data_IF_766416094454
#
_entry.id   IF_766416094454
#
_cell.length_a   1.000
_cell.length_b   1.000
_cell.length_c   1.000
_cell.angle_alpha   90.00
_cell.angle_beta   90.00
_cell.angle_gamma   90.00
#
_symmetry.space_group_name_H-M   'P 1'
#
loop_
_entity.id
_entity.type
_entity.pdbx_description
1 polymer ?
#
# COMPACT_ATOMS: atom_id res chain seq x y z
N UNK A 1 4.11 13.32 21.21
CA UNK A 1 2.43 13.88 20.33
C UNK A 1 1.60 13.11 20.95
N UNK A 2 0.32 13.12 20.94
CA UNK A 2 -1.11 12.36 20.66
C UNK A 2 -1.27 12.02 19.70
N UNK A 3 -1.38 10.70 19.39
CA UNK A 3 -1.77 9.56 18.01
C UNK A 3 -3.16 10.17 17.56
N UNK A 4 -3.17 10.62 16.17
CA UNK A 4 -4.04 11.12 16.22
C UNK A 4 -4.91 10.10 15.03
N UNK A 5 -5.99 9.86 15.39
CA UNK A 5 -7.18 9.08 14.45
C UNK A 5 -8.00 9.63 13.33
N UNK A 6 -7.81 9.27 12.57
CA UNK A 6 -8.44 9.93 11.45
C UNK A 6 -9.47 8.28 10.50
N UNK A 7 -10.57 8.79 9.72
CA UNK A 7 -11.35 7.97 9.29
C UNK A 7 -11.62 8.41 7.56
N UNK A 8 -11.71 6.94 7.17
CA UNK A 8 -11.44 6.84 5.33
C UNK A 8 -12.54 5.93 5.07
N UNK A 9 -12.72 5.81 3.58
CA UNK A 9 -14.34 4.67 3.32
C UNK A 9 -12.70 4.06 2.45
N UNK A 10 -13.22 2.69 2.76
CA UNK A 10 -12.42 1.81 2.01
C UNK A 10 -13.48 1.31 0.65
N UNK A 11 -13.27 1.67 -0.23
CA UNK A 11 -14.64 1.53 -1.23
C UNK A 11 -14.28 -0.05 -1.81
N UNK A 12 -13.22 -0.92 -2.28
CA UNK A 12 -13.27 -1.94 -2.59
C UNK A 12 -13.47 -2.90 -1.27
N UNK A 13 -13.36 -2.72 -0.70
CA UNK A 13 -14.11 -3.53 0.62
C UNK A 13 -15.57 -3.37 1.10
N UNK A 14 -15.87 -1.88 0.97
CA UNK A 14 -17.39 -1.36 1.14
C UNK A 14 -17.51 -1.16 2.46
N UNK A 15 -16.20 -0.99 3.33
CA UNK A 15 -15.95 -0.46 4.92
C UNK A 15 -15.49 0.86 5.27
N UNK A 16 -15.79 1.42 5.96
CA UNK A 16 -14.87 2.77 7.02
C UNK A 16 -13.71 1.88 7.75
N UNK A 17 -12.66 2.63 7.62
CA UNK A 17 -11.12 2.39 8.43
C UNK A 17 -11.52 3.23 9.59
N UNK A 18 -11.01 3.09 10.53
CA UNK A 18 -10.25 3.73 11.89
C UNK A 18 -8.73 3.76 11.20
N UNK A 19 -8.09 4.94 11.26
CA UNK A 19 -6.80 5.18 11.03
C UNK A 19 -5.51 6.04 11.99
N UNK A 20 -4.32 5.48 12.48
CA UNK A 20 -3.56 5.99 13.15
C UNK A 20 -2.73 5.76 12.49
N UNK A 21 -1.91 7.09 12.61
CA UNK A 21 -0.53 7.04 11.42
C UNK A 21 1.06 7.06 12.95
N UNK A 22 1.85 6.21 12.84
CA UNK A 22 2.83 6.02 13.65
C UNK A 22 3.90 5.64 12.99
N UNK A 23 5.06 6.71 13.11
CA UNK A 23 6.11 7.02 12.35
C UNK A 23 5.99 6.79 10.83
N UNK A 24 5.20 7.22 10.05
CA UNK A 24 5.22 7.22 8.87
C UNK A 24 4.27 6.45 8.23
N UNK A 25 3.82 5.09 9.12
CA UNK A 25 3.11 3.95 9.22
C UNK A 25 1.87 3.99 9.49
N UNK A 26 0.66 4.24 8.48
CA UNK A 26 -0.92 4.25 8.73
C UNK A 26 -1.17 2.98 8.97
N UNK A 27 -1.73 2.35 10.15
CA UNK A 27 -2.26 1.47 10.51
C UNK A 27 -3.83 1.32 10.39
N UNK A 28 -4.34 0.56 10.02
CA UNK A 28 -6.18 0.53 10.05
C UNK A 28 -6.94 -0.65 10.13
N UNK A 29 -7.89 -0.57 11.09
CA UNK A 29 -8.91 -1.17 11.62
C UNK A 29 -10.44 -0.82 10.89
N UNK A 30 -10.95 -2.25 10.27
CA UNK A 30 -12.46 -2.00 10.13
C UNK A 30 -13.66 -1.65 10.93
N UNK A 31 -14.62 -1.25 10.33
CA UNK A 31 -15.50 -0.83 11.30
C UNK A 31 -16.42 -1.99 11.17
N UNK A 32 -16.85 -2.98 10.37
CA UNK A 32 -17.96 -3.44 10.12
C UNK A 32 -17.83 -5.03 10.82
N UNK A 33 -16.27 -5.46 10.38
CA UNK A 33 -15.40 -6.83 11.34
C UNK A 33 -14.13 -7.01 12.09
N UNK A 34 -13.76 -5.29 12.62
CA UNK A 34 -13.17 -5.23 13.20
C UNK A 34 -11.89 -5.74 13.26
N UNK A 35 -11.52 -5.85 11.73
CA UNK A 35 -10.01 -6.71 11.34
C UNK A 35 -9.23 -5.57 11.43
N UNK A 36 -7.95 -6.30 11.78
CA UNK A 36 -7.05 -4.82 11.86
C UNK A 36 -5.61 -5.18 10.28
N UNK A 37 -4.92 -4.09 9.66
CA UNK A 37 -4.00 -4.37 8.95
C UNK A 37 -2.65 -5.20 9.38
N UNK A 38 -2.89 -6.34 9.61
CA UNK A 38 -1.55 -6.63 10.41
C UNK A 38 -0.32 -6.62 9.74
N UNK A 39 -0.06 -6.62 8.11
CA UNK A 39 1.05 -5.66 7.81
C UNK A 39 1.78 -4.86 8.63
N UNK A 40 0.30 -3.61 8.59
CA UNK A 40 0.98 -2.05 8.69
C UNK A 40 1.49 -2.40 10.82
N UNK A 41 0.60 -3.28 11.03
CA UNK A 41 0.75 -3.58 12.55
C UNK A 41 2.75 -3.89 12.96
N UNK A 42 2.86 -5.01 12.22
CA UNK A 42 4.30 -5.52 12.54
C UNK A 42 5.01 -4.79 11.87
N UNK A 43 4.94 -3.93 10.95
CA UNK A 43 6.19 -2.73 10.16
C UNK A 43 6.18 -1.78 11.44
N UNK A 44 4.99 -1.24 12.62
CA UNK A 44 5.42 -0.23 13.26
C UNK A 44 5.86 -0.90 14.96
N UNK A 45 6.00 -2.36 14.71
CA UNK A 45 6.65 -3.45 15.62
C UNK A 45 8.05 -3.02 15.35
N UNK A 46 8.57 -2.96 13.88
CA UNK A 46 10.25 -2.68 13.13
C UNK A 46 10.30 -4.34 13.50
N UNK A 47 9.56 -5.36 13.22
CA UNK A 47 9.55 -6.61 13.24
C UNK A 47 10.69 -6.86 11.12
N UNK A 48 11.40 -8.11 11.18
CA UNK A 48 12.02 -8.36 10.27
C UNK A 48 10.90 -8.93 9.31
N UNK A 49 11.27 -8.81 8.01
CA UNK A 49 10.51 -9.11 6.82
C UNK A 49 10.09 -10.48 7.53
N UNK A 50 10.76 -11.82 7.18
CA UNK A 50 11.21 -13.14 7.56
C UNK A 50 10.02 -13.50 8.83
N UNK A 51 10.20 -12.68 10.05
CA UNK A 51 9.57 -12.53 11.36
C UNK A 51 7.92 -12.16 10.71
N UNK A 52 7.93 -11.00 10.22
CA UNK A 52 6.38 -10.65 10.04
C UNK A 52 5.64 -11.60 9.24
N UNK A 53 6.23 -12.18 7.67
CA UNK A 53 5.73 -12.74 6.82
C UNK A 53 5.23 -14.32 7.56
N UNK A 54 5.92 -14.50 8.30
CA UNK A 54 6.02 -16.11 8.78
C UNK A 54 4.86 -15.93 10.06
N UNK A 55 4.67 -14.89 10.77
CA UNK A 55 3.26 -14.80 11.92
C UNK A 55 1.72 -14.64 10.43
N UNK A 56 2.29 -14.04 9.65
CA UNK A 56 1.20 -13.74 9.45
C UNK A 56 0.48 -14.63 8.30
N UNK A 57 1.50 -15.77 7.64
CA UNK A 57 1.12 -16.86 7.06
C UNK A 57 0.43 -18.07 7.82
N UNK A 58 1.01 -18.14 9.36
CA UNK A 58 0.34 -18.83 10.25
C UNK A 58 -0.82 -18.18 10.66
N UNK A 59 -1.51 -17.08 10.64
CA UNK A 59 -3.18 -16.38 11.17
C UNK A 59 -3.89 -17.15 9.77
N UNK A 60 -4.61 -18.17 10.49
CA UNK A 60 -5.77 -18.86 10.27
C UNK A 60 -7.22 -18.09 9.75
N UNK A 61 -7.36 -17.16 10.45
CA UNK A 61 -8.26 -16.36 9.89
C UNK A 61 -7.76 -14.89 9.79
N UNK A 62 -7.72 -15.01 8.02
CA UNK A 62 -7.09 -13.89 7.43
C UNK A 62 -7.58 -13.62 6.24
N UNK A 63 -7.46 -12.37 5.61
CA UNK A 63 -7.86 -11.63 4.63
C UNK A 63 -6.40 -11.09 3.91
N UNK A 64 -6.57 -11.03 2.67
CA UNK A 64 -5.30 -10.88 1.37
C UNK A 64 -5.77 -9.74 0.81
N UNK A 65 -5.66 -8.38 1.35
CA UNK A 65 -5.93 -6.92 0.03
C UNK A 65 -4.48 -6.84 -0.74
N UNK A 66 -4.57 -7.12 -1.99
CA UNK A 66 -3.79 -7.07 -3.11
C UNK A 66 -3.85 -5.71 -3.77
N UNK A 67 -4.71 -5.31 -4.16
CA UNK A 67 -5.78 -3.82 -5.19
C UNK A 67 -6.01 -2.66 -3.59
N UNK A 68 -5.78 -1.58 -4.14
CA UNK A 68 -6.71 -0.65 -3.55
C UNK A 68 -5.84 0.32 -3.03
N UNK A 69 -6.11 1.26 -2.07
CA UNK A 69 -4.90 2.44 -1.67
C UNK A 69 -3.24 1.53 -1.31
N UNK A 70 -2.36 2.49 -0.89
CA UNK A 70 -1.58 1.67 -0.29
C UNK A 70 -1.32 1.37 0.65
N UNK A 71 -2.16 1.97 1.71
CA UNK A 71 -2.19 1.92 3.04
C UNK A 71 -3.04 1.08 3.54
N UNK A 72 -3.98 0.56 2.72
CA UNK A 72 -5.03 -0.79 2.96
C UNK A 72 -4.71 -2.21 2.46
N UNK A 73 -3.70 -1.81 1.88
CA UNK A 73 -2.82 -3.09 1.14
C UNK A 73 -2.33 -3.94 2.28
N UNK A 74 -2.10 -5.39 2.29
CA UNK A 74 -1.39 -6.04 3.17
C UNK A 74 -2.69 -7.54 3.56
N UNK A 75 -1.70 -7.78 4.67
CA UNK A 75 -2.95 -8.96 5.24
C UNK A 75 -3.70 -8.45 6.86
N UNK A 76 -5.57 -8.72 6.49
CA UNK A 76 -5.79 -8.28 7.74
C UNK A 76 -6.02 -9.61 8.80
N UNK A 77 -6.30 -9.49 9.67
CA UNK A 77 -5.99 -10.22 10.55
C UNK A 77 -7.20 -9.78 11.91
N UNK A 78 -7.96 -10.56 12.93
CA UNK A 78 -8.58 -10.31 13.54
C UNK A 78 -8.94 -9.48 14.25
N UNK A 79 -8.98 -8.49 15.34
CA UNK A 79 -8.66 -8.02 16.16
C UNK A 79 -8.38 -8.56 17.46
N UNK A 80 -8.48 -9.82 17.97
CA UNK A 80 -7.98 -10.42 19.39
C UNK A 80 -7.10 -10.41 18.97
N UNK A 81 -6.38 -10.83 17.58
CA UNK A 81 -4.97 -11.46 17.24
C UNK A 81 -4.41 -10.34 17.38
N UNK A 82 -4.46 -9.15 16.72
CA UNK A 82 -3.63 -8.24 16.66
C UNK A 82 -3.49 -7.37 17.76
N UNK A 83 -4.61 -7.80 18.68
CA UNK A 83 -4.16 -6.46 20.07
C UNK A 83 -2.60 -8.07 21.03
N UNK A 84 -3.53 -9.41 20.94
CA UNK A 84 -2.29 -9.97 21.33
C UNK A 84 -0.68 -9.13 20.57
N UNK A 85 -0.46 -9.49 19.58
CA UNK A 85 0.76 -9.50 18.97
C UNK A 85 0.97 -7.87 19.07
N UNK A 86 0.29 -6.65 19.48
CA UNK A 86 0.57 -5.39 19.40
C UNK A 86 1.23 -5.34 21.11
N UNK A 87 0.47 -5.95 22.24
CA UNK A 87 0.76 -6.46 23.78
C UNK A 87 2.21 -7.07 23.41
N UNK A 88 3.04 -8.35 22.73
CA UNK A 88 3.82 -9.13 22.69
C UNK A 88 4.92 -7.94 22.53
N UNK A 89 4.87 -6.97 21.43
CA UNK A 89 5.59 -5.85 20.85
C UNK A 89 5.70 -4.21 21.40
N UNK A 90 4.75 -4.52 22.83
CA UNK A 90 4.82 -3.46 23.59
C UNK A 90 4.15 -1.83 22.81
N UNK A 91 3.29 -2.21 21.25
CA UNK A 91 3.14 -1.20 20.73
C UNK A 91 1.17 -0.63 20.53
N UNK A 92 0.66 -1.08 21.46
CA UNK A 92 -0.60 -0.60 21.84
C UNK A 92 -1.02 0.77 22.06
N UNK A 93 -0.29 1.06 23.13
CA UNK A 93 -0.05 2.32 22.85
C UNK A 93 0.17 3.53 22.14
N UNK A 94 1.23 2.76 21.12
CA UNK A 94 1.43 3.76 20.28
C UNK A 94 0.43 3.97 19.19
N UNK A 95 -0.36 2.79 19.11
CA UNK A 95 -1.46 2.51 18.47
C UNK A 95 -2.96 3.28 18.48
N UNK A 96 -2.66 3.49 19.96
CA UNK A 96 -4.31 4.13 20.63
C UNK A 96 -5.18 5.16 19.72
N UNK A 97 -6.53 5.29 19.42
CA UNK A 97 -7.38 4.28 20.39
C UNK A 97 -8.00 3.02 18.95
N UNK A 98 -6.98 2.44 18.77
CA UNK A 98 -7.16 1.42 17.68
C UNK A 98 -7.81 -0.03 18.30
N UNK A 99 -7.43 0.12 19.59
CA UNK A 99 -7.58 -0.90 20.17
C UNK A 99 -8.77 -1.00 21.41
N UNK A 100 -9.57 0.53 21.18
CA UNK A 100 -10.57 0.90 22.05
C UNK A 100 -12.11 -0.14 21.43
N UNK A 101 -12.28 -1.15 22.49
CA UNK A 101 -13.29 -2.19 21.91
C UNK A 101 -14.72 -1.58 21.30
N UNK A 102 -14.94 -0.40 21.70
CA UNK A 102 -16.01 0.52 20.80
C UNK A 102 -15.60 1.88 20.44
N UNK A 103 -14.43 1.62 19.42
CA UNK A 103 -13.82 2.96 18.95
C UNK A 103 -14.71 3.74 18.13
N UNK A 104 -16.27 3.52 17.45
CA UNK A 104 -17.27 4.40 16.84
C UNK A 104 -17.39 5.31 17.90
N UNK A 105 -17.63 4.92 19.40
CA UNK A 105 -18.05 5.90 19.93
C UNK A 105 -17.24 7.48 19.90
N UNK A 106 -15.83 7.15 19.54
CA UNK A 106 -14.83 8.19 19.33
C UNK A 106 -15.48 8.96 18.01
N UNK A 107 -15.98 8.40 17.26
CA UNK A 107 -16.52 9.63 16.33
C UNK A 107 -18.08 10.22 16.57
N UNK A 108 -18.94 9.29 16.94
CA UNK A 108 -20.33 10.03 17.34
C UNK A 108 -20.16 10.65 18.78
N UNK A 109 -19.30 10.89 19.14
CA UNK A 109 -19.12 11.75 20.59
C UNK A 109 -19.75 12.82 20.18
N UNK A 110 -20.59 13.79 21.11
CA UNK A 110 -21.34 14.95 21.25
C UNK A 110 -19.60 16.09 21.02
N UNK A 111 -19.00 15.69 21.66
CA UNK A 111 -17.99 16.63 22.09
C UNK A 111 -16.53 16.55 20.59
N UNK A 112 -16.69 15.71 19.44
CA UNK A 112 -15.96 15.63 18.78
C UNK A 112 -17.02 15.94 16.89
N UNK A 113 -18.48 16.45 17.64
CA UNK A 113 -18.93 17.02 16.69
C UNK A 113 -18.62 18.51 16.25
N UNK A 114 -17.80 18.96 16.55
CA UNK A 114 -17.61 20.54 16.50
C UNK A 114 -16.43 20.35 15.64
N UNK A 115 -16.01 19.28 15.10
CA UNK A 115 -14.26 18.97 14.20
C UNK A 115 -15.05 18.90 12.68
N UNK A 116 -14.79 20.10 11.94
CA UNK A 116 -15.13 19.78 10.25
C UNK A 116 -14.93 19.00 10.03
N UNK A 117 -15.42 18.11 9.68
CA UNK A 117 -15.05 16.27 8.43
C UNK A 117 -14.46 17.23 7.29
N UNK A 118 -13.36 17.43 7.03
CA UNK A 118 -12.91 17.77 5.55
C UNK A 118 -13.87 16.89 4.42
N UNK A 119 -14.52 17.39 3.70
CA UNK A 119 -15.42 16.91 2.34
C UNK A 119 -14.19 17.14 1.68
N UNK A 120 -14.03 15.74 0.70
CA UNK A 120 -13.09 15.97 -0.26
C UNK A 120 -13.68 17.10 -1.61
N UNK A 121 -13.28 17.85 -1.96
CA UNK A 121 -13.62 18.38 -2.89
C UNK A 121 -13.55 20.73 -2.42
N UNK A 122 -13.58 20.51 -0.90
CA UNK A 122 -13.23 21.97 -0.32
C UNK A 122 -12.38 22.54 -0.85
N UNK A 123 -11.25 22.74 -1.81
CA UNK A 123 -10.44 23.65 -2.05
C UNK A 123 -11.19 24.80 -2.30
N UNK A 124 -10.29 25.88 -1.59
CA UNK A 124 -10.83 27.08 -1.96
C UNK A 124 -10.29 27.54 -3.45
N UNK A 125 -10.95 28.21 -3.78
CA UNK A 125 -10.75 28.40 -5.65
C UNK A 125 -9.95 29.97 -5.81
N UNK A 126 -8.82 29.92 -5.81
CA UNK A 126 -7.66 30.77 -5.41
C UNK A 126 -6.79 30.60 -6.47
N UNK A 127 -6.78 31.81 -7.29
CA UNK A 127 -5.86 32.57 -8.82
C UNK A 127 -6.01 31.86 -9.93
N UNK A 128 -6.83 32.24 -10.40
CA UNK A 128 -7.25 32.48 -11.86
C UNK A 128 -6.25 33.29 -12.29
N UNK A 129 -4.69 32.87 -12.53
CA UNK A 129 -3.74 33.86 -13.69
C UNK A 129 -4.19 33.86 -14.75
N UNK A 130 -4.12 35.00 -14.99
CA UNK A 130 -4.40 35.58 -16.23
C UNK A 130 -3.69 35.16 -17.24
N UNK A 131 -3.68 35.00 -18.90
CA UNK A 131 -3.06 34.80 -19.83
C UNK A 131 -2.04 36.20 -20.24
N UNK A 132 -0.79 36.32 -19.69
CA UNK A 132 0.04 37.64 -20.57
C UNK A 132 0.39 37.40 -21.48
N UNK A 133 0.21 37.42 -22.64
CA UNK A 133 0.58 37.53 -24.00
C UNK A 133 2.53 38.37 -24.09
N UNK A 134 2.60 37.52 -24.38
CA UNK A 134 4.30 38.10 -24.74
C UNK A 134 4.82 37.10 -26.24
N UNK A 135 5.23 38.61 -27.32
CA UNK A 135 5.34 38.59 -28.58
C UNK A 135 6.92 37.82 -29.11
N UNK A 136 6.56 36.65 -29.81
CA UNK A 136 8.10 36.63 -30.56
C UNK A 136 8.80 37.29 -31.05
N UNK A 137 10.15 37.76 -31.34
CA UNK A 137 10.50 37.70 -32.92
C UNK A 137 11.67 36.64 -33.55
N UNK A 138 11.59 36.49 -34.60
CA UNK A 138 12.83 35.46 -35.35
C UNK A 138 13.77 35.38 -35.34
N UNK A 139 15.11 34.54 -35.34
CA UNK A 139 16.05 34.37 -35.83
C UNK A 139 16.41 32.99 -36.52
N UNK A 140 16.92 32.70 -37.53
CA UNK A 140 17.34 31.48 -38.39
C UNK A 140 18.45 30.65 -37.95
N UNK A 141 17.87 29.47 -38.12
CA UNK A 141 19.59 28.80 -39.09
C UNK A 141 18.96 27.63 -39.34
N UNK A 142 19.07 26.79 -40.30
CA UNK A 142 18.71 25.67 -41.17
C UNK A 142 18.66 24.40 -40.55
N UNK A 143 17.68 23.82 -41.71
CA UNK A 143 17.50 21.98 -41.69
C UNK A 143 18.67 21.32 -42.24
N UNK A 144 18.94 20.11 -42.27
CA UNK A 144 18.09 19.17 -42.43
C UNK A 144 18.68 17.77 -41.86
N UNK A 145 17.73 17.06 -41.92
CA UNK A 145 18.25 15.00 -41.74
C UNK A 145 18.49 14.98 -41.00
N UNK A 146 18.81 13.38 -40.24
CA UNK A 146 19.09 12.35 -40.34
C UNK A 146 18.84 11.04 -39.43
N UNK A 147 18.85 10.40 -39.63
CA UNK A 147 17.97 8.64 -39.41
C UNK A 147 19.08 8.07 -38.12
N UNK A 148 18.88 7.62 -36.79
CA UNK A 148 20.11 6.75 -36.10
C UNK A 148 20.05 5.64 -36.76
N UNK A 149 21.56 5.16 -36.64
CA UNK A 149 21.62 3.39 -36.76
C UNK A 149 21.57 3.13 -36.17
N UNK A 150 21.14 1.36 -36.99
CA UNK A 150 21.06 0.08 -36.23
C UNK A 150 22.68 -0.32 -36.40
N UNK A 151 23.16 -1.04 -35.14
CA UNK A 151 23.85 -1.40 -35.06
C UNK A 151 23.87 -2.37 -33.93
N UNK A 152 24.52 -3.71 -33.58
CA UNK A 152 24.78 -4.72 -34.52
C UNK A 152 25.10 -6.41 -33.41
N UNK A 153 24.37 -7.69 -33.80
CA UNK A 153 24.46 -8.61 -32.84
C UNK A 153 25.84 -9.22 -33.57
N UNK A 154 26.85 -10.00 -33.06
CA UNK A 154 27.35 -11.22 -33.80
C UNK A 154 27.26 -12.16 -33.50
N UNK A 155 27.22 -13.02 -34.34
CA UNK A 155 26.82 -14.30 -35.10
C UNK A 155 27.03 -15.54 -34.64
N UNK A 156 26.77 -16.88 -35.18
CA UNK A 156 26.48 -17.74 -35.09
C UNK A 156 27.59 -19.24 -34.80
N UNK A 157 26.37 -20.12 -35.16
CA UNK A 157 27.25 -21.42 -35.06
C UNK A 157 26.00 -22.74 -34.82
N UNK A 158 25.83 -23.28 -36.15
CA UNK A 158 25.31 -24.18 -36.06
C UNK A 158 25.90 -25.41 -36.10
N UNK A 159 25.62 -26.76 -35.89
CA UNK A 159 26.00 -27.72 -36.32
C UNK A 159 25.14 -29.14 -36.13
N UNK A 160 24.58 -30.02 -37.27
CA UNK A 160 23.60 -30.97 -37.28
C UNK A 160 24.39 -31.98 -36.91
N UNK A 161 23.73 -33.16 -36.76
CA UNK A 161 24.46 -34.61 -37.04
C UNK A 161 24.73 -35.41 -35.85
N UNK A 162 23.94 -35.75 -34.85
CA UNK A 162 24.38 -37.72 -35.22
C UNK A 162 23.41 -38.82 -34.40
N UNK A 163 22.95 -39.49 -35.11
CA UNK A 163 21.50 -40.94 -34.41
C UNK A 163 22.61 -41.51 -33.58
N UNK A 164 22.31 -42.20 -32.43
CA UNK A 164 23.01 -43.03 -32.28
C UNK A 164 21.42 -44.11 -30.99
N UNK A 165 20.52 -44.93 -31.56
CA UNK A 165 20.00 -46.25 -30.53
C UNK A 165 21.06 -46.44 -29.00
N UNK A 166 20.01 -46.70 -28.07
CA UNK A 166 20.34 -47.78 -27.58
C UNK A 166 19.41 -47.93 -26.58
N UNK A 167 18.85 -49.57 -26.03
CA UNK A 167 17.69 -50.10 -25.58
C UNK A 167 17.90 -50.32 -23.78
N UNK A 168 16.92 -50.21 -23.64
CA UNK A 168 16.55 -51.15 -22.44
C UNK A 168 16.44 -50.73 -20.99
N UNK A 169 15.28 -51.00 -20.04
CA UNK A 169 14.79 -51.43 -18.82
C UNK A 169 15.37 -50.55 -17.67
N UNK A 170 14.18 -50.82 -16.98
CA UNK A 170 13.83 -50.66 -15.32
C UNK A 170 14.54 -51.45 -14.17
N UNK A 171 14.87 -51.08 -13.26
CA UNK A 171 14.79 -52.28 -12.26
C UNK A 171 14.32 -52.14 -11.32
N UNK A 172 13.57 -52.97 -10.61
CA UNK A 172 12.84 -53.50 -9.66
C UNK A 172 12.52 -52.14 -8.19
#
# INVERSE_FOLDING_TARGET
MRPRLTTSIFEEEGSLCFQVDVNGICVARREDNHMINGTKLLNVAQMTRGRRDGILKAEKQKAVVKIGPMHLKGVWIPFERALALANQEQITERLYPLFVHQIDSLLYHPANAARPVPLPGAYPEEQRMSPLQVQSPLQAHAQPHMSPPAQAQPPHGNAQTQQADDDRRPRL
#
